data_IF_505314582788
#
_entry.id   IF_505314582788
#
_cell.length_a   1.000
_cell.length_b   1.000
_cell.length_c   1.000
_cell.angle_alpha   90.00
_cell.angle_beta   90.00
_cell.angle_gamma   90.00
#
_symmetry.space_group_name_H-M   'P 1'
#
loop_
_entity.id
_entity.type
_entity.pdbx_description
1 polymer ?
#
# COMPACT_ATOMS: atom_id res chain seq x y z
N UNK A 1 -6.68 -30.74 -14.07
CA UNK A 1 -6.25 -29.32 -14.51
C UNK A 1 -6.78 -28.33 -13.41
N UNK A 2 -7.86 -28.26 -13.38
CA UNK A 2 -9.06 -27.22 -13.27
C UNK A 2 -8.70 -26.20 -11.80
N UNK A 3 -7.77 -26.89 -11.03
CA UNK A 3 -7.72 -26.30 -10.07
C UNK A 3 -6.46 -25.28 -9.55
N UNK A 4 -5.39 -25.76 -10.51
CA UNK A 4 -4.31 -24.41 -10.78
C UNK A 4 -4.82 -23.54 -11.46
N UNK A 5 -5.51 -23.38 -12.18
CA UNK A 5 -5.78 -22.49 -12.89
C UNK A 5 -6.95 -21.53 -12.19
N UNK A 6 -8.03 -21.75 -11.32
CA UNK A 6 -8.38 -21.08 -10.14
C UNK A 6 -7.80 -20.27 -9.07
N UNK A 7 -6.87 -20.54 -9.17
CA UNK A 7 -6.14 -19.95 -7.69
C UNK A 7 -5.25 -19.04 -8.27
N UNK A 8 -4.89 -18.79 -9.86
CA UNK A 8 -3.64 -17.96 -10.49
C UNK A 8 -4.70 -16.78 -10.87
N UNK A 9 -5.85 -17.69 -11.28
CA UNK A 9 -6.55 -16.18 -11.83
C UNK A 9 -7.15 -15.19 -10.06
N UNK A 10 -7.46 -16.06 -9.38
CA UNK A 10 -7.78 -14.99 -8.23
C UNK A 10 -6.55 -14.26 -7.77
N UNK A 11 -5.32 -14.95 -7.94
CA UNK A 11 -4.30 -13.96 -7.43
C UNK A 11 -4.13 -13.23 -8.16
N UNK A 12 -4.54 -13.01 -9.45
CA UNK A 12 -4.16 -12.20 -10.60
C UNK A 12 -5.40 -10.99 -10.39
N UNK A 13 -6.32 -11.26 -10.24
CA UNK A 13 -7.68 -10.52 -10.39
C UNK A 13 -7.09 -9.50 -8.72
N UNK A 14 -6.92 -10.06 -7.53
CA UNK A 14 -6.39 -9.05 -6.65
C UNK A 14 -5.53 -8.30 -6.71
N UNK A 15 -4.12 -8.23 -7.61
CA UNK A 15 -2.94 -7.39 -7.99
C UNK A 15 -3.53 -6.66 -8.75
N UNK A 16 -4.78 -6.95 -9.59
CA UNK A 16 -5.38 -5.83 -10.77
C UNK A 16 -6.22 -5.36 -10.15
N UNK A 17 -6.70 -5.64 -9.38
CA UNK A 17 -7.27 -4.59 -8.29
C UNK A 17 -6.66 -3.17 -7.30
N UNK A 18 -5.43 -4.20 -6.76
CA UNK A 18 -4.51 -3.00 -6.15
C UNK A 18 -3.96 -2.04 -7.22
N UNK A 19 -3.67 -2.75 -7.99
CA UNK A 19 -3.10 -1.77 -8.98
C UNK A 19 -3.73 -0.67 -9.62
N UNK A 20 -5.32 -1.29 -9.86
CA UNK A 20 -6.41 0.07 -10.27
C UNK A 20 -6.82 0.96 -9.25
N UNK A 21 -6.47 0.43 -7.95
CA UNK A 21 -6.71 1.34 -6.72
C UNK A 21 -5.51 2.24 -6.72
N UNK A 22 -4.52 2.11 -7.02
CA UNK A 22 -3.22 2.90 -7.36
C UNK A 22 -3.35 3.85 -8.15
N UNK A 23 -3.75 3.36 -9.38
CA UNK A 23 -3.71 4.25 -10.74
C UNK A 23 -5.09 4.83 -10.18
N UNK A 24 -6.40 4.90 -9.85
CA UNK A 24 -6.98 5.58 -9.19
C UNK A 24 -6.64 7.02 -8.05
N UNK A 25 -5.57 6.72 -7.26
CA UNK A 25 -4.98 7.33 -6.63
C UNK A 25 -4.25 8.14 -7.55
N UNK A 26 -3.17 7.55 -8.23
CA UNK A 26 -2.29 8.35 -9.18
C UNK A 26 -2.88 9.69 -9.86
N UNK A 27 -4.28 9.39 -10.37
CA UNK A 27 -4.89 10.30 -11.15
C UNK A 27 -5.61 11.12 -10.26
N UNK A 28 -6.13 10.94 -9.31
CA UNK A 28 -6.33 12.32 -7.65
C UNK A 28 -5.11 12.82 -7.83
N UNK A 29 -3.71 12.92 -7.49
CA UNK A 29 -2.73 13.05 -7.41
C UNK A 29 -2.37 14.44 -8.53
N UNK A 30 -2.64 13.49 -9.92
CA UNK A 30 -2.24 14.04 -11.05
C UNK A 30 -3.14 15.86 -10.83
N UNK A 31 -4.63 15.49 -10.98
CA UNK A 31 -5.50 16.96 -10.86
C UNK A 31 -4.77 17.44 -9.57
N UNK A 32 -4.34 17.06 -8.32
CA UNK A 32 -3.83 17.70 -7.38
C UNK A 32 -2.58 18.97 -7.74
N UNK A 33 -1.99 18.20 -8.46
CA UNK A 33 -0.63 18.47 -9.47
C UNK A 33 -0.67 19.90 -10.38
N UNK A 34 -1.84 19.22 -11.25
CA UNK A 34 -1.83 20.37 -12.21
C UNK A 34 -2.81 21.76 -11.39
N UNK A 35 -3.63 21.96 -10.25
CA UNK A 35 -4.37 22.25 -9.62
C UNK A 35 -3.15 23.44 -8.72
N UNK A 36 -2.13 22.93 -8.27
CA UNK A 36 -1.33 23.52 -7.45
C UNK A 36 -0.52 24.06 -8.56
N UNK A 37 0.52 23.62 -9.60
CA UNK A 37 0.67 24.27 -10.58
C UNK A 37 0.11 25.44 -11.55
N UNK A 38 -1.03 25.11 -11.30
CA UNK A 38 -1.41 26.43 -12.33
C UNK A 38 -2.10 27.62 -11.04
N UNK A 39 -2.18 27.64 -9.58
CA UNK A 39 -2.01 28.31 -9.02
C UNK A 39 -0.37 28.76 -8.84
N UNK A 40 0.71 28.18 -9.18
CA UNK A 40 1.87 28.85 -8.67
C UNK A 40 1.97 29.48 -9.89
N UNK A 41 1.44 29.91 -11.16
CA UNK A 41 1.91 30.31 -12.35
C UNK A 41 2.92 29.78 -12.96
N UNK A 42 2.85 28.21 -13.06
CA UNK A 42 3.93 27.27 -13.62
C UNK A 42 2.78 26.36 -14.20
N UNK A 43 2.16 26.43 -15.37
CA UNK A 43 1.69 25.47 -15.93
C UNK A 43 2.24 24.18 -16.33
N UNK A 44 1.54 22.91 -16.15
CA UNK A 44 2.24 21.87 -16.19
C UNK A 44 1.38 21.09 -17.31
N UNK A 45 1.98 20.67 -18.26
CA UNK A 45 1.22 19.85 -18.96
C UNK A 45 0.74 18.37 -18.71
N UNK A 46 -0.56 17.67 -18.89
CA UNK A 46 -0.96 16.95 -18.19
C UNK A 46 -0.40 15.78 -18.46
N UNK A 47 0.11 15.55 -19.44
CA UNK A 47 1.09 14.32 -19.84
C UNK A 47 2.45 13.90 -18.75
N UNK A 48 2.91 15.12 -18.55
CA UNK A 48 4.42 14.89 -17.19
C UNK A 48 3.35 15.02 -15.76
N UNK A 49 2.44 15.30 -15.75
CA UNK A 49 1.80 15.45 -14.26
C UNK A 49 1.49 13.75 -13.81
N UNK A 50 0.83 13.32 -15.29
CA UNK A 50 0.37 12.03 -15.30
C UNK A 50 1.55 10.85 -14.95
N UNK A 51 2.63 11.49 -15.57
CA UNK A 51 4.02 10.34 -15.86
C UNK A 51 3.83 10.15 -14.58
N UNK A 52 4.52 11.29 -13.28
CA UNK A 52 5.40 11.77 -12.33
C UNK A 52 4.00 10.63 -11.05
N UNK A 53 3.19 11.17 -11.24
CA UNK A 53 1.88 10.28 -10.39
C UNK A 53 1.85 8.86 -10.62
N UNK A 54 2.01 8.76 -11.54
CA UNK A 54 2.15 7.33 -11.85
C UNK A 54 3.07 6.71 -11.72
N UNK A 55 4.27 7.19 -11.79
CA UNK A 55 5.67 6.52 -11.53
C UNK A 55 5.86 5.97 -10.01
N UNK A 56 5.43 7.20 -8.94
CA UNK A 56 5.38 7.40 -8.00
C UNK A 56 4.46 6.68 -7.08
N UNK A 57 3.80 6.02 -8.11
CA UNK A 57 2.32 5.23 -6.67
C UNK A 57 2.63 4.02 -7.74
N UNK A 58 3.74 3.55 -8.76
CA UNK A 58 3.93 2.42 -9.35
C UNK A 58 5.12 1.66 -8.53
N UNK A 59 5.71 2.99 -8.41
CA UNK A 59 6.93 2.60 -6.87
C UNK A 59 6.83 2.01 -5.56
N UNK A 60 5.10 2.79 -5.23
CA UNK A 60 4.61 2.30 -3.83
C UNK A 60 3.69 0.61 -3.86
N UNK A 61 3.17 0.48 -5.23
CA UNK A 61 2.67 -0.58 -5.39
C UNK A 61 4.29 -1.73 -5.66
N UNK A 62 4.84 -1.73 -5.93
CA UNK A 62 6.30 -2.74 -6.25
C UNK A 62 6.96 -3.26 -4.53
N UNK A 63 6.60 -1.82 -3.65
CA UNK A 63 6.62 -2.30 -2.16
C UNK A 63 6.09 -2.69 -1.27
N UNK A 64 4.44 -2.81 -1.91
CA UNK A 64 3.19 -3.64 -1.42
C UNK A 64 3.87 -4.85 -1.04
N UNK A 65 4.68 -6.02 -1.39
CA UNK A 65 4.63 -7.00 -1.17
C UNK A 65 5.41 -7.53 -0.14
N UNK A 66 6.76 -6.55 -0.30
CA UNK A 66 7.82 -6.58 0.95
C UNK A 66 7.24 -6.09 2.35
N UNK A 67 6.58 -4.93 2.41
CA UNK A 67 5.04 -4.07 3.42
C UNK A 67 4.16 -5.28 3.84
N UNK A 68 3.50 -6.29 2.95
CA UNK A 68 2.74 -7.43 3.54
C UNK A 68 3.49 -8.41 3.85
N UNK A 69 4.72 -8.56 3.27
CA UNK A 69 5.53 -9.73 3.95
C UNK A 69 5.84 -9.27 5.26
N UNK A 70 6.54 -8.00 5.42
CA UNK A 70 7.12 -7.77 7.12
C UNK A 70 5.49 -7.75 7.71
N UNK A 71 4.62 -7.32 7.73
CA UNK A 71 3.23 -7.33 8.40
C UNK A 71 2.61 -8.45 8.95
N UNK A 72 3.19 -9.46 7.73
CA UNK A 72 2.66 -11.66 8.27
C UNK A 72 3.86 -11.74 8.79
N UNK A 73 5.06 -11.29 9.16
CA UNK A 73 6.63 -11.79 9.59
C UNK A 73 6.58 -11.59 11.14
N UNK A 74 5.88 -10.10 11.33
CA UNK A 74 5.42 -8.97 12.19
C UNK A 74 4.41 -8.82 13.34
N UNK A 75 3.26 -9.89 13.03
CA UNK A 75 2.02 -9.21 13.49
C UNK A 75 1.74 -8.89 14.60
N UNK A 76 1.04 -7.96 15.17
CA UNK A 76 0.70 -6.85 16.28
C UNK A 76 -0.27 -8.16 17.24
N UNK A 77 0.53 -9.32 17.78
CA UNK A 77 0.22 -10.28 18.76
C UNK A 77 0.57 -9.53 20.22
N UNK A 78 -0.59 -9.80 21.15
CA UNK A 78 -0.40 -9.74 22.62
C UNK A 78 1.07 -10.39 22.58
N UNK A 79 1.83 -9.79 23.95
CA UNK A 79 3.14 -10.27 24.23
C UNK A 79 4.07 -10.38 23.50
N UNK A 80 3.73 -9.64 22.09
CA UNK A 80 4.98 -9.49 20.98
C UNK A 80 4.80 -8.32 20.57
N UNK A 81 4.49 -7.68 20.58
CA UNK A 81 3.63 -5.74 20.21
C UNK A 81 4.93 -5.28 19.71
N UNK A 82 5.49 -4.91 21.20
CA UNK A 82 6.76 -4.19 21.18
C UNK A 82 8.35 -4.39 20.15
N UNK A 83 8.25 -5.51 20.00
CA UNK A 83 9.11 -5.93 18.58
C UNK A 83 8.37 -5.78 17.67
N UNK A 84 7.20 -5.72 17.34
CA UNK A 84 6.54 -5.62 15.85
C UNK A 84 6.18 -4.23 15.57
N UNK A 85 6.19 -3.36 16.97
CA UNK A 85 6.08 -1.81 16.80
C UNK A 85 7.59 -1.49 16.09
N UNK A 86 8.52 -1.61 16.59
CA UNK A 86 9.75 -1.49 16.33
C UNK A 86 10.21 -1.34 15.13
N UNK A 87 9.79 -3.30 14.40
CA UNK A 87 9.96 -3.31 13.28
C UNK A 87 9.49 -2.48 12.11
N UNK A 88 8.25 -1.85 12.46
CA UNK A 88 7.56 -1.14 11.58
C UNK A 88 7.65 -0.05 11.62
N UNK A 89 7.96 0.91 12.58
CA UNK A 89 8.43 2.13 12.59
C UNK A 89 9.73 2.62 12.31
N UNK A 90 10.91 1.29 12.24
CA UNK A 90 12.13 1.62 11.58
C UNK A 90 11.36 0.98 9.98
N UNK A 91 11.01 -0.05 9.53
CA UNK A 91 10.12 -0.21 8.17
C UNK A 91 9.23 1.31 7.31
N UNK A 92 8.67 1.87 8.47
CA UNK A 92 7.81 3.09 8.16
C UNK A 92 9.02 4.15 8.01
N UNK A 93 10.13 4.42 8.20
CA UNK A 93 11.31 5.07 8.17
C UNK A 93 11.74 4.93 6.74
N UNK A 94 12.02 3.80 6.73
CA UNK A 94 13.33 3.39 5.52
C UNK A 94 12.39 3.23 4.59
N UNK A 95 10.80 2.50 4.14
CA UNK A 95 10.56 2.74 2.90
C UNK A 95 10.27 4.27 2.35
N UNK A 96 9.42 5.15 3.04
CA UNK A 96 9.79 6.51 2.59
C UNK A 96 11.16 6.83 2.07
N UNK A 97 12.02 6.52 2.75
CA UNK A 97 13.29 7.21 2.28
C UNK A 97 13.53 7.12 1.39
N UNK A 98 13.41 5.18 0.48
CA UNK A 98 13.97 4.75 -0.77
C UNK A 98 12.80 5.41 -1.47
N UNK A 99 11.47 5.57 -0.98
CA UNK A 99 11.01 6.15 -2.08
C UNK A 99 11.52 7.33 -2.73
N UNK A 100 11.46 8.33 -1.52
CA UNK A 100 12.17 9.77 -2.19
C UNK A 100 13.23 9.75 -2.55
N UNK A 101 14.16 8.43 -2.62
CA UNK A 101 15.01 8.00 -3.38
C UNK A 101 15.17 8.23 -4.50
N UNK A 102 14.40 7.00 -5.28
CA UNK A 102 13.99 6.69 -6.03
C UNK A 102 13.42 7.70 -6.98
N UNK A 103 12.31 8.34 -6.19
CA UNK A 103 11.46 9.09 -7.20
C UNK A 103 12.49 10.49 -7.13
N UNK A 104 13.50 10.75 -6.59
CA UNK A 104 14.79 12.01 -6.80
C UNK A 104 15.56 11.79 -7.92
N UNK A 105 15.76 10.48 -7.92
CA UNK A 105 16.76 9.59 -9.21
C UNK A 105 16.43 9.81 -10.28
N UNK A 106 14.71 9.50 -10.78
CA UNK A 106 13.82 9.06 -11.98
C UNK A 106 13.38 10.24 -12.50
N UNK A 107 12.43 11.29 -11.38
CA UNK A 107 11.41 11.73 -12.20
C UNK A 107 12.02 12.75 -12.91
N UNK A 108 13.48 13.78 -12.78
CA UNK A 108 13.89 14.85 -12.97
C UNK A 108 14.15 14.04 -14.68
N UNK A 109 14.37 12.84 -14.86
CA UNK A 109 14.64 12.50 -16.13
C UNK A 109 13.25 12.38 -17.18
N UNK A 110 12.21 12.17 -16.41
CA UNK A 110 10.46 12.28 -16.63
C UNK A 110 10.27 13.80 -16.83
N UNK A 111 11.23 14.90 -17.25
CA UNK A 111 10.74 16.35 -17.19
C UNK A 111 10.20 16.76 -15.81
N UNK A 112 10.52 16.43 -14.53
CA UNK A 112 9.98 16.69 -13.62
C UNK A 112 10.74 18.64 -13.46
N UNK A 113 10.19 19.24 -13.22
CA UNK A 113 10.96 20.59 -13.18
C UNK A 113 11.40 20.77 -12.13
N UNK A 114 13.10 21.19 -12.67
CA UNK A 114 13.98 21.70 -11.37
C UNK A 114 13.47 23.08 -10.64
N UNK A 115 12.82 22.92 -9.24
CA UNK A 115 12.44 23.58 -8.65
C UNK A 115 14.27 24.51 -8.76
N UNK A 116 13.89 26.07 -8.49
CA UNK A 116 15.50 26.57 -8.72
C UNK A 116 16.20 26.27 -7.93
N UNK A 117 17.99 26.00 -8.16
CA UNK A 117 18.50 25.46 -7.39
C UNK A 117 18.56 24.20 -7.17
N UNK A 118 17.80 23.21 -7.70
CA UNK A 118 17.90 21.96 -7.50
C UNK A 118 18.71 21.02 -8.80
N UNK A 119 19.77 21.32 -8.11
CA UNK A 119 20.42 20.54 -9.99
C UNK A 119 21.33 19.54 -9.60
N UNK A 120 21.21 18.94 -8.40
CA UNK A 120 21.78 17.87 -8.04
C UNK A 120 21.03 17.11 -7.41
N UNK A 121 21.24 15.81 -7.34
CA UNK A 121 20.50 14.79 -6.56
C UNK A 121 20.41 15.31 -5.04
N UNK A 122 21.03 15.57 -4.46
CA UNK A 122 21.00 16.05 -2.83
C UNK A 122 19.95 16.91 -2.63
N UNK A 123 19.91 18.07 -3.37
CA UNK A 123 19.42 19.09 -3.09
C UNK A 123 17.56 18.82 -3.95
N UNK A 124 17.56 17.78 -4.85
CA UNK A 124 16.60 17.35 -5.12
C UNK A 124 15.81 16.07 -3.97
N UNK A 125 16.60 15.35 -3.33
CA UNK A 125 16.37 14.63 -2.66
C UNK A 125 16.01 15.52 -1.15
N UNK A 126 16.45 16.18 -0.85
CA UNK A 126 15.76 16.87 0.08
C UNK A 126 14.73 18.05 0.31
N UNK A 127 14.70 18.44 -0.91
CA UNK A 127 13.04 18.75 -1.27
C UNK A 127 12.30 17.87 -1.22
N UNK A 128 12.30 16.59 -1.50
CA UNK A 128 10.98 15.67 -1.88
C UNK A 128 10.62 14.80 -0.25
N UNK A 129 12.07 15.09 0.59
CA UNK A 129 11.97 14.62 1.59
C UNK A 129 10.95 15.19 2.76
N UNK A 130 11.34 16.70 2.52
CA UNK A 130 10.11 17.53 3.05
C UNK A 130 9.16 17.94 2.77
N UNK A 131 8.61 17.99 1.59
CA UNK A 131 7.51 18.03 0.25
C UNK A 131 7.02 16.74 0.91
N UNK A 132 7.64 15.64 0.77
CA UNK A 132 6.54 14.23 0.68
C UNK A 132 6.43 13.01 1.98
N UNK A 133 7.86 13.13 2.45
CA UNK A 133 8.24 12.54 3.81
C UNK A 133 6.62 12.09 4.18
N UNK A 134 5.93 12.93 4.89
CA UNK A 134 5.34 12.65 5.99
C UNK A 134 4.29 11.88 5.52
N UNK A 135 3.53 12.02 4.34
CA UNK A 135 2.26 11.61 3.44
C UNK A 135 2.97 10.21 2.88
N UNK A 136 4.41 9.52 2.31
CA UNK A 136 4.69 8.70 2.18
C UNK A 136 4.48 7.69 3.78
N UNK A 137 4.89 8.03 4.97
CA UNK A 137 4.72 7.30 6.41
C UNK A 137 3.84 7.35 6.37
N UNK A 138 2.30 8.11 6.47
CA UNK A 138 1.35 8.10 6.49
C UNK A 138 0.61 6.68 5.34
N UNK A 139 1.08 6.37 3.99
CA UNK A 139 1.00 5.53 3.11
C UNK A 139 1.25 4.30 3.30
N UNK A 140 2.87 4.05 3.92
CA UNK A 140 3.38 2.98 4.53
C UNK A 140 2.28 2.47 5.86
N UNK A 141 1.67 3.26 6.40
CA UNK A 141 0.70 2.83 8.16
C UNK A 141 -0.34 2.61 7.16
N UNK A 142 -1.06 3.34 6.10
CA UNK A 142 -2.26 2.87 5.83
C UNK A 142 -2.54 1.44 5.27
N UNK A 143 -1.42 0.78 3.84
CA UNK A 143 -0.99 -0.24 3.53
C UNK A 143 -0.85 -1.17 4.51
N UNK A 144 -0.14 -1.05 5.31
CA UNK A 144 -0.03 -1.95 6.76
C UNK A 144 -1.31 -2.28 8.01
N UNK A 145 -2.05 -1.42 7.73
CA UNK A 145 -3.45 -1.41 8.58
C UNK A 145 -4.47 -1.73 7.58
N UNK A 146 -4.58 -1.46 6.75
CA UNK A 146 -5.40 -1.82 5.45
C UNK A 146 -4.91 -4.04 5.59
N UNK A 147 -4.29 -4.03 5.37
CA UNK A 147 -3.33 -5.61 5.33
C UNK A 147 -3.78 -6.05 6.53
N UNK A 148 -3.84 -5.67 7.63
CA UNK A 148 -3.90 -5.80 9.03
C UNK A 148 -5.81 -6.46 9.33
N UNK A 149 -5.90 -5.24 8.92
CA UNK A 149 -7.47 -5.37 9.07
C UNK A 149 -7.91 -6.51 8.12
N UNK A 150 -7.84 -6.97 7.05
CA UNK A 150 -7.98 -7.59 5.95
C UNK A 150 -7.74 -9.18 6.63
N UNK A 151 -6.90 -9.48 7.33
CA UNK A 151 -6.52 -10.07 7.79
C UNK A 151 -7.62 -10.87 8.72
N UNK A 152 -7.48 -9.77 10.12
CA UNK A 152 -8.61 -9.86 11.21
C UNK A 152 -9.60 -10.50 11.02
N UNK A 153 -9.85 -9.35 9.48
CA UNK A 153 -11.53 -9.56 9.16
C UNK A 153 -11.93 -11.57 8.93
N UNK A 154 -11.04 -11.74 7.98
CA UNK A 154 -10.53 -12.96 7.77
C UNK A 154 -10.91 -14.09 8.52
N UNK A 155 -9.94 -13.89 9.59
CA UNK A 155 -10.10 -14.59 10.76
C UNK A 155 -11.05 -14.45 11.46
N UNK A 156 -12.05 -13.45 11.44
CA UNK A 156 -13.39 -13.17 12.35
C UNK A 156 -14.13 -14.21 11.70
N UNK A 157 -14.08 -13.64 10.68
CA UNK A 157 -15.15 -15.07 9.62
C UNK A 157 -15.16 -16.34 9.98
N UNK A 158 -13.57 -16.81 9.35
CA UNK A 158 -13.43 -18.41 9.84
C UNK A 158 -14.02 -18.37 11.14
N UNK A 159 -13.86 -17.67 12.04
CA UNK A 159 -14.17 -18.63 13.49
C UNK A 159 -15.90 -18.22 13.56
N UNK A 160 -16.39 -17.55 13.36
CA UNK A 160 -18.00 -17.37 13.39
C UNK A 160 -18.36 -18.52 11.97
N UNK A 161 -18.30 -18.89 11.05
CA UNK A 161 -18.42 -19.99 10.14
C UNK A 161 -18.21 -21.50 11.08
N UNK A 162 -16.94 -21.74 11.61
CA UNK A 162 -17.06 -22.94 12.82
C UNK A 162 -17.85 -22.71 13.82
N UNK A 163 -18.01 -22.06 14.84
CA UNK A 163 -19.13 -21.91 15.28
C UNK A 163 -20.10 -21.93 15.06
N UNK A 164 -20.64 -21.93 13.94
CA UNK A 164 -21.80 -21.89 13.20
C UNK A 164 -22.19 -23.75 12.84
N UNK A 165 -21.10 -24.47 12.16
CA UNK A 165 -20.66 -25.15 12.06
C UNK A 165 -20.68 -26.50 13.33
N UNK A 166 -20.76 -26.06 14.33
CA UNK A 166 -20.33 -26.87 16.10
C UNK A 166 -21.42 -26.33 16.17
N UNK A 167 -22.55 -25.52 16.44
CA UNK A 167 -24.20 -25.24 16.57
C UNK A 167 -24.55 -26.59 15.66
N UNK A 168 -24.49 -26.69 14.49
CA UNK A 168 -25.37 -27.67 13.56
C UNK A 168 -24.92 -28.76 13.59
N UNK A 169 -23.62 -29.43 14.35
CA UNK A 169 -23.04 -30.57 14.66
C UNK A 169 -23.66 -31.18 15.81
N UNK A 170 -23.68 -30.13 16.75
CA UNK A 170 -24.63 -30.43 18.15
C UNK A 170 -25.85 -30.41 18.07
N UNK A 171 -26.68 -29.82 17.11
CA UNK A 171 -28.22 -29.86 16.94
C UNK A 171 -28.70 -31.12 16.46
N UNK A 172 -27.94 -31.30 15.50
CA UNK A 172 -27.81 -33.28 14.90
C UNK A 172 -27.67 -34.33 15.92
N UNK A 173 -26.50 -33.99 16.06
CA UNK A 173 -26.18 -35.45 17.37
C UNK A 173 -27.47 -35.16 18.79
N UNK A 174 -28.13 -34.63 19.22
CA UNK A 174 -29.23 -34.35 19.78
C UNK A 174 -30.48 -34.79 19.54
N UNK A 175 -30.53 -34.32 17.91
CA UNK A 175 -31.48 -35.50 17.17
C UNK A 175 -31.40 -36.80 16.96
N UNK A 176 -30.58 -37.39 17.09
CA UNK A 176 -30.02 -38.57 17.01
C UNK A 176 -30.51 -39.43 18.14
N UNK A 177 -29.95 -38.60 19.83
CA UNK A 177 -30.41 -39.24 20.81
C UNK A 177 -31.60 -38.93 21.14
N UNK A 178 -32.60 -38.26 20.58
CA UNK A 178 -33.63 -38.24 21.05
C UNK A 178 -34.67 -39.32 19.86
N UNK A 179 -34.03 -40.54 19.49
CA UNK A 179 -34.88 -41.29 18.32
C UNK A 179 -34.09 -42.46 18.82
#
# INVERSE_FOLDING_TARGET
MSGRENKWSRRMSKWLLIAGVWTLIALLFTGESLMRSHVAGRPLSLWRALSWELFSCYVWLAFLPLIFWLGRRFPFERGRWPRSLLVHMLAGLVFPLLQQAVDSLVLPHLGYPPMAGLNTFAATYRAFLLMNFPISVVVYWVSLGAQSGIGYYRMYRERELRASQLEAKLAQSQLQILK
#
